data_IF_606338489849
#
_entry.id   IF_606338489849
#
_cell.length_a   1.000
_cell.length_b   1.000
_cell.length_c   1.000
_cell.angle_alpha   90.00
_cell.angle_beta   90.00
_cell.angle_gamma   90.00
#
_symmetry.space_group_name_H-M   'P 1'
#
loop_
_entity.id
_entity.type
_entity.pdbx_description
1 polymer ?
#
# COMPACT_ATOMS: atom_id res chain seq x y z
N UNK A 1 -40.01 62.65 -2.03
CA UNK A 1 -39.81 63.61 -0.73
C UNK A 1 -38.70 62.86 0.19
N UNK A 2 -37.45 63.89 0.37
CA UNK A 2 -35.98 63.41 0.40
C UNK A 2 -35.83 62.54 2.13
N UNK A 3 -34.59 61.62 2.25
CA UNK A 3 -34.57 61.05 3.33
C UNK A 3 -34.30 61.87 4.77
N UNK A 4 -34.46 61.85 6.24
CA UNK A 4 -34.16 62.64 6.80
C UNK A 4 -33.51 62.89 7.45
N UNK A 5 -31.94 61.95 7.17
CA UNK A 5 -31.10 61.33 8.19
C UNK A 5 -29.47 62.13 7.69
N UNK A 6 -29.45 63.17 8.15
CA UNK A 6 -27.59 63.55 8.11
C UNK A 6 -26.78 62.71 8.67
N UNK A 7 -26.06 62.07 8.01
CA UNK A 7 -25.05 61.25 8.11
C UNK A 7 -23.85 62.29 8.82
N UNK A 8 -22.79 62.18 10.06
CA UNK A 8 -21.83 63.07 9.85
C UNK A 8 -20.52 62.39 9.34
N UNK A 9 -19.78 63.15 8.51
CA UNK A 9 -18.33 63.13 7.62
C UNK A 9 -17.36 62.24 8.25
N UNK A 10 -17.07 60.74 7.42
CA UNK A 10 -15.89 60.27 7.77
C UNK A 10 -14.58 60.84 8.25
N UNK A 11 -13.88 60.40 9.24
CA UNK A 11 -12.68 61.29 9.74
C UNK A 11 -11.28 60.85 8.42
N UNK A 12 -11.51 59.76 7.44
CA UNK A 12 -10.68 59.58 6.48
C UNK A 12 -10.79 60.26 5.36
N UNK A 13 -9.15 60.67 4.99
CA UNK A 13 -8.77 61.48 3.72
C UNK A 13 -8.66 60.49 2.75
N UNK A 14 -9.24 61.32 1.05
CA UNK A 14 -9.75 60.80 -0.20
C UNK A 14 -7.80 60.00 -0.49
N UNK A 15 -8.02 58.87 -0.82
CA UNK A 15 -6.88 58.05 -1.30
C UNK A 15 -6.39 58.30 -2.63
N UNK A 16 -6.62 59.26 -2.84
CA UNK A 16 -5.96 59.64 -4.56
C UNK A 16 -4.89 60.75 -4.06
N UNK A 17 -4.79 61.19 -2.65
CA UNK A 17 -3.59 62.34 -2.56
C UNK A 17 -2.48 61.39 -2.23
N UNK A 18 -1.56 61.45 -3.02
CA UNK A 18 -0.37 60.75 -2.59
C UNK A 18 0.78 62.21 -1.99
N UNK A 19 0.88 61.60 -0.62
CA UNK A 19 2.16 62.12 -0.25
C UNK A 19 2.94 62.48 -0.17
N UNK A 20 4.49 63.91 -0.13
CA UNK A 20 5.74 63.84 -0.40
C UNK A 20 6.77 62.97 -0.23
N UNK A 21 6.71 61.69 -0.81
CA UNK A 21 8.40 61.26 -0.76
C UNK A 21 7.83 60.13 -2.14
N UNK A 22 7.40 60.50 -3.03
CA UNK A 22 7.22 60.19 -4.37
C UNK A 22 7.69 60.49 -5.32
N UNK A 23 9.16 61.00 -5.73
CA UNK A 23 9.83 61.50 -6.74
C UNK A 23 11.38 61.50 -6.93
N UNK A 24 11.84 61.07 -8.15
CA UNK A 24 13.33 60.87 -7.92
C UNK A 24 13.77 59.40 -7.54
N UNK A 25 14.37 58.47 -8.64
CA UNK A 25 14.64 57.98 -9.62
C UNK A 25 14.23 56.65 -10.58
N UNK A 26 13.23 57.22 -11.74
CA UNK A 26 13.55 56.31 -12.87
C UNK A 26 14.59 56.77 -13.87
N UNK A 27 15.75 55.85 -13.70
CA UNK A 27 16.36 55.83 -14.69
C UNK A 27 17.42 54.67 -14.96
N UNK A 28 17.13 53.99 -15.93
CA UNK A 28 17.25 52.29 -15.95
C UNK A 28 18.50 52.60 -15.59
N UNK A 29 19.13 51.17 -15.20
CA UNK A 29 20.10 49.75 -15.22
C UNK A 29 20.04 48.61 -15.06
N UNK A 30 20.35 48.01 -15.95
CA UNK A 30 20.29 46.43 -15.88
C UNK A 30 19.80 45.32 -15.18
N UNK A 31 19.62 44.42 -15.77
CA UNK A 31 18.25 42.97 -15.82
C UNK A 31 19.28 42.53 -14.84
N UNK A 32 20.51 42.35 -14.60
CA UNK A 32 21.40 41.40 -14.19
C UNK A 32 22.00 41.25 -12.89
N UNK A 33 21.21 41.79 -11.99
CA UNK A 33 21.32 42.38 -10.05
C UNK A 33 20.41 41.12 -9.24
N UNK A 34 19.05 41.01 -9.77
CA UNK A 34 18.51 40.49 -9.13
C UNK A 34 18.77 38.62 -8.48
N UNK A 35 19.92 38.55 -9.28
CA UNK A 35 20.29 36.96 -8.49
C UNK A 35 20.87 36.91 -7.69
N UNK A 36 21.03 37.57 -6.59
CA UNK A 36 22.12 37.37 -5.30
C UNK A 36 21.35 38.46 -4.54
N UNK A 37 20.13 37.79 -3.91
CA UNK A 37 19.87 38.31 -2.67
C UNK A 37 18.33 36.99 -2.41
N UNK A 38 18.94 35.62 -2.42
CA UNK A 38 18.15 34.69 -1.51
C UNK A 38 18.11 35.63 -0.01
N UNK A 39 16.97 36.13 0.60
CA UNK A 39 17.11 36.05 2.03
C UNK A 39 16.03 35.25 2.31
N UNK A 40 17.36 33.87 2.92
CA UNK A 40 17.52 33.18 3.94
C UNK A 40 16.53 33.84 5.19
N UNK A 41 15.12 33.43 5.14
CA UNK A 41 14.09 33.14 6.14
C UNK A 41 14.28 32.12 6.84
N UNK A 42 15.54 32.82 8.15
CA UNK A 42 15.03 31.77 9.08
C UNK A 42 14.41 32.03 10.00
N UNK A 43 13.38 31.11 10.34
CA UNK A 43 12.29 30.81 11.22
C UNK A 43 12.58 30.31 12.44
N UNK A 44 11.63 30.34 13.18
CA UNK A 44 11.17 30.11 14.78
C UNK A 44 12.69 30.66 15.91
N UNK A 45 13.26 31.49 15.81
CA UNK A 45 13.98 32.25 17.00
C UNK A 45 13.42 32.20 18.14
N UNK A 46 13.65 31.22 18.96
CA UNK A 46 13.54 31.37 20.21
C UNK A 46 14.88 31.39 21.06
N UNK A 47 14.69 31.36 22.47
CA UNK A 47 15.89 31.31 23.43
C UNK A 47 16.69 30.23 23.46
N UNK A 48 15.96 29.27 23.04
CA UNK A 48 16.50 27.99 22.51
C UNK A 48 17.95 27.76 20.97
N UNK A 49 17.24 28.65 19.97
CA UNK A 49 17.87 29.17 19.11
C UNK A 49 17.65 30.68 18.59
N UNK A 50 18.79 31.25 19.13
CA UNK A 50 18.98 32.45 19.04
C UNK A 50 19.58 32.94 17.46
N UNK A 51 19.88 31.89 16.77
CA UNK A 51 19.97 32.00 15.58
C UNK A 51 19.00 31.92 14.29
N UNK A 52 18.13 31.15 14.67
CA UNK A 52 16.94 31.22 14.12
C UNK A 52 17.21 29.64 13.51
N UNK A 53 16.24 28.48 13.36
CA UNK A 53 16.58 27.49 12.89
C UNK A 53 16.68 27.76 10.93
N UNK A 54 17.95 27.18 10.49
CA UNK A 54 18.01 26.92 8.86
C UNK A 54 16.93 25.97 8.76
N UNK A 55 16.07 26.37 7.73
CA UNK A 55 15.79 24.58 7.29
C UNK A 55 16.69 24.13 6.71
N UNK A 56 16.46 23.06 6.88
CA UNK A 56 17.89 21.88 6.33
C UNK A 56 18.06 22.07 4.63
N UNK A 57 19.08 21.95 4.28
CA UNK A 57 20.03 22.51 3.32
C UNK A 57 18.58 22.11 2.12
N UNK A 58 18.20 22.54 0.85
CA UNK A 58 17.64 22.21 0.17
C UNK A 58 18.13 20.69 -1.04
N UNK A 59 17.49 19.53 -0.14
CA UNK A 59 17.44 18.52 -1.18
C UNK A 59 16.52 18.45 -1.71
N UNK A 60 16.72 18.29 -3.26
CA UNK A 60 15.95 18.31 -4.42
C UNK A 60 14.96 17.00 -3.99
N UNK A 61 13.90 17.03 -3.64
CA UNK A 61 12.76 16.27 -3.23
C UNK A 61 12.92 15.11 -4.81
N UNK A 62 12.80 14.04 -4.48
CA UNK A 62 12.56 13.03 -5.18
C UNK A 62 11.00 13.09 -5.87
N UNK A 63 10.76 12.75 -6.98
CA UNK A 63 9.41 12.50 -8.29
C UNK A 63 8.67 12.11 -6.97
N UNK A 64 8.82 11.05 -6.48
CA UNK A 64 7.81 10.02 -5.59
C UNK A 64 7.62 11.17 -4.03
N UNK A 65 8.64 11.32 -3.47
CA UNK A 65 8.15 12.45 -2.36
C UNK A 65 7.13 13.69 -2.59
N UNK A 66 7.41 14.13 -4.12
CA UNK A 66 6.51 15.44 -4.38
C UNK A 66 5.49 14.96 -4.67
N UNK A 67 5.43 13.76 -5.44
CA UNK A 67 3.92 12.76 -5.56
C UNK A 67 3.24 12.85 -4.50
N UNK A 68 3.65 12.09 -3.29
CA UNK A 68 3.02 11.75 -2.11
C UNK A 68 2.49 12.94 -1.43
N UNK A 69 3.16 14.12 -1.34
CA UNK A 69 3.09 15.23 -0.93
C UNK A 69 2.02 15.78 -1.55
N UNK A 70 1.85 16.16 -2.74
CA UNK A 70 0.91 16.63 -3.41
C UNK A 70 -0.41 15.63 -3.41
N UNK A 71 -0.40 14.32 -3.57
CA UNK A 71 -1.57 13.85 -3.65
C UNK A 71 -2.11 12.94 -2.43
N UNK A 72 -1.14 13.28 -1.05
CA UNK A 72 -1.65 12.29 -0.22
C UNK A 72 -1.06 13.40 1.21
N UNK A 73 -0.38 14.18 1.06
CA UNK A 73 -0.11 14.96 2.05
C UNK A 73 0.95 14.29 3.26
N UNK A 74 1.44 13.91 2.57
CA UNK A 74 2.83 13.20 3.40
C UNK A 74 3.78 14.27 3.56
N UNK A 75 4.15 14.74 4.72
CA UNK A 75 5.50 15.12 4.57
C UNK A 75 6.45 14.97 5.01
N UNK A 76 7.09 15.04 4.01
CA UNK A 76 8.83 14.15 3.59
C UNK A 76 9.58 14.69 4.55
N UNK A 77 9.60 15.82 5.14
CA UNK A 77 10.54 16.93 6.00
C UNK A 77 10.58 16.29 6.85
N UNK A 78 9.15 15.55 7.41
CA UNK A 78 9.52 15.01 8.92
C UNK A 78 9.04 13.41 8.65
N UNK A 79 9.01 12.41 7.86
CA UNK A 79 8.98 11.44 7.99
C UNK A 79 9.75 10.80 6.76
N UNK A 80 10.90 9.87 7.17
CA UNK A 80 11.58 9.01 6.37
C UNK A 80 10.77 8.70 5.37
N UNK A 81 10.75 8.40 4.15
CA UNK A 81 10.08 7.24 2.89
C UNK A 81 11.28 6.98 2.07
N UNK A 82 10.91 5.18 2.52
CA UNK A 82 11.84 4.23 2.33
C UNK A 82 11.53 3.66 0.93
N UNK A 83 11.50 4.13 -0.84
CA UNK A 83 10.84 3.31 -1.43
C UNK A 83 11.81 2.23 -1.92
N UNK A 84 11.11 1.36 -2.32
CA UNK A 84 11.37 -0.43 -2.69
C UNK A 84 12.29 -0.80 -2.25
N UNK A 85 12.69 -1.06 -0.59
CA UNK A 85 13.76 -1.69 0.04
C UNK A 85 14.18 -2.80 -0.14
N UNK A 86 15.33 -3.17 -0.11
CA UNK A 86 15.63 -4.53 0.36
C UNK A 86 15.13 -5.49 0.93
N UNK A 87 15.12 -6.97 0.96
CA UNK A 87 14.63 -7.97 1.26
C UNK A 87 15.20 -7.47 2.88
N UNK A 88 16.94 -7.77 2.47
CA UNK A 88 17.62 -7.66 3.72
C UNK A 88 17.39 -6.43 4.97
N UNK A 89 16.70 -5.32 3.96
CA UNK A 89 16.94 -3.83 5.08
C UNK A 89 15.76 -4.19 5.54
N UNK A 90 14.86 -4.53 5.09
CA UNK A 90 13.66 -4.50 5.58
C UNK A 90 13.40 -5.63 6.61
N UNK A 91 13.83 -6.65 6.54
CA UNK A 91 14.40 -7.76 7.86
C UNK A 91 15.03 -6.88 8.97
N UNK A 92 16.15 -6.39 8.64
CA UNK A 92 16.59 -5.65 9.77
C UNK A 92 15.77 -4.53 10.28
N UNK A 93 14.95 -3.89 9.44
CA UNK A 93 14.13 -2.77 10.05
C UNK A 93 13.16 -3.87 10.56
N UNK A 94 12.88 -4.77 10.07
CA UNK A 94 11.55 -5.62 11.42
C UNK A 94 12.12 -6.00 12.37
N UNK A 95 13.34 -6.32 12.51
CA UNK A 95 14.02 -7.03 13.92
C UNK A 95 14.41 -5.74 14.87
N UNK A 96 14.78 -4.70 14.09
CA UNK A 96 14.69 -3.68 15.24
C UNK A 96 13.56 -3.04 16.08
N UNK A 97 12.64 -2.72 14.67
CA UNK A 97 11.09 -2.00 15.05
C UNK A 97 9.84 -2.70 15.50
N UNK A 98 9.55 -3.83 15.29
CA UNK A 98 8.37 -4.42 15.22
C UNK A 98 9.03 -5.33 16.26
N UNK A 99 7.93 -5.13 17.43
CA UNK A 99 8.24 -6.43 18.55
C UNK A 99 7.19 -7.30 17.86
N UNK A 100 7.99 -8.53 18.34
CA UNK A 100 7.53 -10.28 18.12
C UNK A 100 8.12 -10.17 16.73
N UNK A 101 8.76 -9.55 15.81
CA UNK A 101 9.87 -10.28 15.11
C UNK A 101 11.04 -10.80 15.23
N UNK A 102 10.58 -11.90 14.70
CA UNK A 102 12.01 -12.80 14.60
C UNK A 102 12.47 -13.70 13.36
N UNK A 103 13.64 -14.14 13.58
CA UNK A 103 14.31 -15.18 12.27
C UNK A 103 14.24 -16.42 12.93
N UNK A 104 13.13 -17.47 11.73
CA UNK A 104 12.78 -18.57 12.57
C UNK A 104 14.45 -19.73 12.03
N UNK A 105 14.54 -20.78 12.31
CA UNK A 105 15.33 -21.85 12.22
C UNK A 105 15.77 -21.83 10.10
N UNK A 106 14.84 -21.59 9.67
CA UNK A 106 14.52 -21.84 8.21
C UNK A 106 15.50 -20.69 7.48
N UNK A 107 15.33 -19.09 8.39
CA UNK A 107 15.51 -18.21 8.12
C UNK A 107 14.55 -17.16 7.31
N UNK A 108 13.44 -17.57 7.46
CA UNK A 108 12.26 -16.94 7.35
C UNK A 108 12.23 -15.59 8.44
N UNK A 109 11.77 -14.74 8.13
CA UNK A 109 11.03 -13.14 8.85
C UNK A 109 10.07 -14.43 9.41
N UNK A 110 9.16 -14.14 11.05
CA UNK A 110 8.63 -14.58 11.30
C UNK A 110 7.62 -12.90 12.15
N UNK A 111 6.37 -12.94 12.04
CA UNK A 111 5.76 -11.12 12.08
C UNK A 111 4.15 -11.63 12.66
N UNK A 112 3.89 -10.50 13.62
CA UNK A 112 2.00 -10.77 14.14
C UNK A 112 1.21 -9.82 13.37
N UNK A 113 0.27 -10.19 13.13
CA UNK A 113 -0.58 -9.39 12.83
C UNK A 113 -2.20 -8.53 13.70
N UNK A 114 -1.02 -8.77 14.56
CA UNK A 114 -2.16 -8.13 16.39
C UNK A 114 -3.46 -9.32 16.21
N UNK A 115 -4.55 -7.92 16.90
CA UNK A 115 -5.77 -8.87 17.14
C UNK A 115 -6.28 -9.50 16.01
N UNK A 116 -6.27 -9.22 14.45
CA UNK A 116 -6.89 -9.74 13.59
C UNK A 116 -6.05 -10.68 12.90
N UNK A 117 -6.28 -11.72 12.66
CA UNK A 117 -5.54 -13.32 12.48
C UNK A 117 -6.04 -13.74 11.10
N UNK A 118 -7.05 -12.36 10.33
CA UNK A 118 -7.38 -12.63 9.20
C UNK A 118 -8.32 -11.92 8.69
N UNK A 119 -9.24 -11.62 7.90
CA UNK A 119 -9.72 -10.76 6.77
C UNK A 119 -11.09 -10.21 8.06
N UNK A 120 -11.41 -9.66 7.90
CA UNK A 120 -12.49 -8.70 8.26
C UNK A 120 -13.54 -7.96 7.78
N UNK A 121 -14.32 -9.36 6.76
CA UNK A 121 -15.56 -8.92 5.58
C UNK A 121 -16.47 -7.82 6.11
N UNK A 122 -17.07 -8.53 7.35
CA UNK A 122 -17.92 -7.00 8.23
C UNK A 122 -17.56 -5.30 8.02
N UNK A 123 -16.35 -5.37 7.96
CA UNK A 123 -15.36 -3.91 8.33
C UNK A 123 -15.18 -3.55 6.49
N UNK A 124 -15.37 -4.31 5.70
CA UNK A 124 -14.73 -4.26 3.91
C UNK A 124 -15.68 -2.99 3.72
N UNK A 125 -15.64 -1.69 2.92
CA UNK A 125 -16.17 -1.20 2.75
C UNK A 125 -16.11 -0.52 0.38
N UNK A 126 -17.20 -0.04 0.02
CA UNK A 126 -16.62 0.36 -1.18
C UNK A 126 -17.23 1.51 -1.04
N UNK A 127 -17.04 2.57 -2.07
CA UNK A 127 -17.72 4.05 -2.00
C UNK A 127 -18.37 4.01 -2.90
N UNK A 128 -19.59 4.51 -2.58
CA UNK A 128 -20.40 4.75 -3.35
C UNK A 128 -20.64 5.99 -3.72
N UNK A 129 -19.80 6.29 -5.13
CA UNK A 129 -19.55 7.26 -6.22
C UNK A 129 -19.96 6.78 -7.81
N UNK A 130 -20.25 7.94 -7.98
CA UNK A 130 -21.04 8.06 -9.65
C UNK A 130 -20.42 6.87 -10.88
N UNK A 131 -19.09 6.88 -10.55
CA UNK A 131 -18.42 6.15 -12.23
C UNK A 131 -18.45 4.57 -11.37
N UNK A 132 -18.59 3.97 -10.70
CA UNK A 132 -18.92 2.94 -10.09
C UNK A 132 -20.24 2.12 -9.68
N UNK A 133 -20.73 3.26 -9.18
CA UNK A 133 -21.72 2.59 -8.52
C UNK A 133 -23.28 1.62 -9.12
N UNK A 134 -23.29 2.19 -10.65
CA UNK A 134 -24.14 0.87 -11.06
C UNK A 134 -23.72 -0.11 -11.64
N UNK A 135 -22.03 -0.51 -10.96
CA UNK A 135 -21.92 -1.86 -11.99
C UNK A 135 -21.39 -2.22 -10.43
N UNK A 136 -21.24 -2.30 -9.16
CA UNK A 136 -20.93 -2.53 -8.09
C UNK A 136 -22.68 -3.55 -7.36
N UNK A 137 -22.50 -4.68 -7.47
CA UNK A 137 -23.48 -5.70 -6.92
C UNK A 137 -23.82 -4.84 -5.32
N UNK A 138 -24.24 -4.09 -4.53
CA UNK A 138 -24.25 -3.62 -3.14
C UNK A 138 -25.19 -4.96 -2.28
N UNK A 139 -24.83 -4.72 -1.52
CA UNK A 139 -25.20 -6.16 -0.32
C UNK A 139 -24.47 -5.93 0.68
N UNK A 140 -24.19 -7.14 1.13
CA UNK A 140 -23.44 -7.74 2.79
C UNK A 140 -22.25 -7.84 2.54
N UNK A 141 -21.92 -8.15 1.06
CA UNK A 141 -20.62 -8.02 0.70
C UNK A 141 -19.62 -6.63 0.35
N UNK A 142 -20.53 -6.15 -0.20
CA UNK A 142 -20.14 -4.87 -0.93
C UNK A 142 -20.82 -3.80 -0.75
N UNK A 143 -20.27 -3.70 1.40
CA UNK A 143 -20.77 -2.53 2.11
C UNK A 143 -20.75 -1.02 1.76
N UNK A 144 -21.87 -0.35 0.69
CA UNK A 144 -21.35 1.20 0.49
C UNK A 144 -20.83 2.09 1.42
N UNK A 145 -20.15 2.81 1.39
CA UNK A 145 -19.87 4.46 2.01
C UNK A 145 -19.37 5.48 1.14
N UNK A 146 -20.02 6.81 2.21
CA UNK A 146 -20.18 8.05 1.62
C UNK A 146 -18.77 8.26 1.06
N UNK A 147 -18.70 9.27 -0.13
CA UNK A 147 -17.57 9.78 -0.32
C UNK A 147 -16.72 10.81 0.92
N UNK A 148 -17.56 10.97 1.67
CA UNK A 148 -17.43 12.38 2.75
C UNK A 148 -16.51 11.20 3.79
N UNK A 149 -16.86 10.26 4.37
CA UNK A 149 -17.04 9.16 5.02
C UNK A 149 -15.53 9.00 5.04
N UNK A 150 -15.56 8.30 3.42
CA UNK A 150 -14.34 7.65 3.01
C UNK A 150 -12.93 8.80 3.04
N UNK A 151 -13.09 10.00 2.62
CA UNK A 151 -11.99 11.21 2.61
C UNK A 151 -11.40 11.17 4.63
N UNK A 152 -12.98 11.18 5.81
CA UNK A 152 -12.30 10.92 6.79
C UNK A 152 -11.24 9.87 7.38
N UNK A 153 -11.73 8.55 6.51
CA UNK A 153 -10.96 8.06 6.75
C UNK A 153 -9.45 7.23 6.25
N UNK A 154 -9.32 7.94 4.87
CA UNK A 154 -8.10 8.47 4.01
C UNK A 154 -7.47 9.21 4.80
N UNK A 155 -8.12 10.43 5.29
CA UNK A 155 -7.17 11.35 5.97
C UNK A 155 -6.20 10.90 7.65
N UNK A 156 -7.53 10.20 8.17
CA UNK A 156 -6.57 9.50 9.08
C UNK A 156 -5.97 8.62 8.71
N UNK A 157 -5.67 8.10 8.24
CA UNK A 157 -4.47 7.07 7.57
C UNK A 157 -3.20 7.43 7.34
N UNK A 158 -3.34 8.83 7.06
CA UNK A 158 -2.40 10.01 6.10
C UNK A 158 -1.46 10.29 7.35
N UNK A 159 -2.84 10.87 8.39
CA UNK A 159 -2.19 12.14 9.85
C UNK A 159 -1.17 10.75 10.78
N UNK A 160 -1.50 9.28 10.43
CA UNK A 160 -1.13 7.96 10.85
C UNK A 160 0.53 7.81 10.20
N UNK A 161 0.42 7.51 8.98
CA UNK A 161 1.62 7.84 8.88
C UNK A 161 2.67 9.16 8.93
N UNK A 162 1.82 9.99 8.46
CA UNK A 162 2.57 11.44 8.81
C UNK A 162 3.82 11.63 10.66
N UNK A 163 2.86 10.60 11.47
CA UNK A 163 3.35 10.31 13.06
C UNK A 163 4.48 9.42 12.90
N UNK A 164 4.97 8.78 11.93
CA UNK A 164 5.73 7.56 11.86
C UNK A 164 7.28 8.47 12.13
N UNK A 165 8.44 7.50 12.11
CA UNK A 165 9.56 8.45 11.46
C UNK A 165 10.19 7.78 10.69
N UNK A 166 9.10 6.83 9.74
CA UNK A 166 9.33 6.23 8.50
C UNK A 166 8.23 5.40 8.29
N UNK A 167 8.06 5.83 6.71
CA UNK A 167 6.68 4.75 6.06
C UNK A 167 7.78 4.22 4.70
N UNK A 168 7.12 3.37 4.90
CA UNK A 168 7.99 2.12 3.23
C UNK A 168 6.78 2.55 1.95
N UNK A 169 7.43 2.28 0.50
CA UNK A 169 7.07 2.53 -0.15
C UNK A 169 7.37 1.56 -1.45
N UNK A 170 6.58 0.75 -1.67
CA UNK A 170 6.38 -0.44 -2.64
C UNK A 170 5.80 -0.33 -3.90
N UNK A 171 6.19 -0.01 -4.97
CA UNK A 171 5.91 -0.25 -5.95
C UNK A 171 5.94 -1.24 -7.07
N UNK A 172 4.82 -1.66 -7.65
CA UNK A 172 4.75 -3.23 -8.29
C UNK A 172 3.60 -3.58 -9.17
N UNK A 173 3.51 -4.29 -10.01
CA UNK A 173 2.58 -4.41 -11.11
C UNK A 173 1.71 -5.74 -10.07
N UNK A 174 0.36 -5.38 -10.67
CA UNK A 174 -0.80 -7.09 -10.46
C UNK A 174 -1.15 -6.82 -11.38
N UNK A 175 -1.25 -8.05 -12.36
CA UNK A 175 -1.48 -8.78 -13.42
C UNK A 175 0.19 -9.35 -14.48
N UNK A 176 0.58 -10.60 -14.60
CA UNK A 176 1.07 -10.59 -15.54
C UNK A 176 1.38 -10.12 -16.69
N UNK A 177 -0.12 -10.05 -17.52
CA UNK A 177 -0.07 -9.92 -18.96
C UNK A 177 -0.15 -8.38 -19.11
N UNK A 178 0.77 -7.87 -19.83
CA UNK A 178 1.35 -6.31 -19.36
C UNK A 178 0.04 -5.35 -20.27
N UNK A 179 -0.59 -5.58 -21.43
CA UNK A 179 -1.76 -4.99 -21.36
C UNK A 179 -2.79 -4.68 -20.62
N UNK A 180 -3.12 -5.67 -19.29
CA UNK A 180 -3.93 -5.63 -18.18
C UNK A 180 -3.30 -5.36 -17.02
N UNK A 181 -2.07 -5.37 -16.91
CA UNK A 181 -1.37 -4.84 -15.88
C UNK A 181 -1.92 -3.32 -15.01
N UNK A 182 -1.58 -3.46 -13.97
CA UNK A 182 -1.98 -2.27 -13.52
C UNK A 182 -1.14 -1.77 -12.12
N UNK A 183 -0.89 -0.60 -12.40
CA UNK A 183 0.79 -0.20 -11.52
C UNK A 183 0.00 -0.10 -9.97
N UNK A 184 0.60 -0.85 -8.83
CA UNK A 184 0.06 -0.30 -7.75
C UNK A 184 1.30 0.61 -6.80
N UNK A 185 0.60 0.94 -6.06
CA UNK A 185 1.41 2.02 -4.88
C UNK A 185 1.48 1.32 -3.50
N UNK A 186 2.02 1.30 -3.06
CA UNK A 186 1.67 0.35 -1.47
C UNK A 186 2.67 1.50 -0.57
N UNK A 187 1.59 2.44 0.03
CA UNK A 187 2.20 2.89 1.54
C UNK A 187 2.24 2.08 3.02
N UNK A 188 2.73 2.12 3.46
CA UNK A 188 2.49 1.47 4.72
C UNK A 188 3.78 1.80 6.04
N UNK A 189 3.55 1.35 7.07
CA UNK A 189 4.33 1.89 8.10
C UNK A 189 5.11 0.55 8.74
N UNK A 190 4.45 -0.51 8.38
CA UNK A 190 5.72 -1.82 8.74
C UNK A 190 6.25 -1.88 8.08
N UNK A 191 7.16 -2.79 8.03
CA UNK A 191 8.74 -3.30 6.81
C UNK A 191 8.16 -5.13 6.75
N UNK A 192 7.44 -5.70 7.55
CA UNK A 192 6.75 -6.32 7.71
C UNK A 192 5.79 -6.60 6.12
N UNK A 193 4.72 -5.34 6.19
CA UNK A 193 3.88 -5.26 5.16
C UNK A 193 4.31 -4.63 4.04
N UNK A 194 5.44 -4.30 3.71
CA UNK A 194 6.04 -3.32 2.87
C UNK A 194 6.76 -5.05 2.27
N UNK A 195 7.40 -5.71 2.53
CA UNK A 195 8.09 -7.28 2.49
C UNK A 195 6.74 -8.05 2.03
N UNK A 196 5.82 -7.96 2.85
CA UNK A 196 4.66 -8.31 1.83
C UNK A 196 4.22 -8.10 0.62
N UNK A 197 3.76 -6.85 0.56
CA UNK A 197 3.45 -6.79 -0.96
C UNK A 197 4.93 -6.42 -1.85
N UNK A 198 6.07 -6.39 -1.36
CA UNK A 198 7.23 -7.01 -2.30
C UNK A 198 7.26 -8.06 -2.86
N UNK A 199 6.11 -9.01 -1.99
CA UNK A 199 6.41 -10.37 -2.21
C UNK A 199 5.28 -11.06 -3.11
N UNK A 200 4.27 -10.44 -2.91
CA UNK A 200 3.02 -10.71 -3.55
C UNK A 200 2.62 -9.47 -4.69
N UNK A 201 3.10 -8.54 -5.06
CA UNK A 201 2.98 -8.02 -6.41
C UNK A 201 4.07 -8.35 -7.29
N UNK A 202 3.94 -8.21 -8.71
CA UNK A 202 5.18 -8.45 -9.81
C UNK A 202 6.03 -7.04 -9.35
N UNK A 203 7.46 -7.38 -9.65
CA UNK A 203 8.42 -6.50 -9.05
C UNK A 203 8.87 -5.92 -10.51
N UNK A 204 8.68 -4.69 -10.97
CA UNK A 204 9.18 -4.04 -11.69
C UNK A 204 10.51 -4.33 -11.78
N UNK A 205 11.41 -3.92 -12.99
CA UNK A 205 12.68 -3.64 -13.41
C UNK A 205 13.24 -2.09 -12.70
N UNK A 206 14.30 -2.08 -12.42
CA UNK A 206 14.86 -1.23 -11.52
C UNK A 206 14.87 0.08 -12.44
N UNK A 207 14.81 0.24 -13.88
CA UNK A 207 14.59 1.59 -14.66
C UNK A 207 13.33 1.58 -14.80
N UNK A 208 11.88 1.21 -14.32
CA UNK A 208 10.93 1.49 -14.64
C UNK A 208 10.42 1.65 -13.31
N UNK A 209 11.23 1.54 -12.05
CA UNK A 209 10.86 2.72 -10.87
C UNK A 209 11.64 4.00 -10.32
N UNK A 210 12.24 4.41 -12.08
CA UNK A 210 12.74 5.93 -11.27
C UNK A 210 11.37 6.82 -11.54
N UNK A 211 10.57 6.51 -12.66
CA UNK A 211 9.34 7.22 -12.84
C UNK A 211 8.12 6.68 -13.22
N UNK A 212 7.68 6.04 -11.90
CA UNK A 212 6.91 5.24 -11.17
C UNK A 212 5.48 5.56 -10.79
N UNK A 213 4.64 5.75 -11.95
CA UNK A 213 3.32 6.25 -11.49
C UNK A 213 2.27 5.29 -11.19
N UNK A 214 1.51 5.36 -10.20
CA UNK A 214 0.35 4.02 -9.69
C UNK A 214 -0.77 4.42 -10.63
N UNK A 215 -1.20 3.19 -10.61
CA UNK A 215 -2.60 3.32 -11.11
C UNK A 215 -3.87 3.22 -9.95
N UNK A 216 -3.03 2.37 -8.94
CA UNK A 216 -4.08 2.40 -7.47
C UNK A 216 -3.37 2.94 -6.51
N UNK A 217 -3.59 3.64 -5.38
CA UNK A 217 -2.46 3.29 -4.26
C UNK A 217 -3.27 2.71 -2.97
N UNK A 218 -2.39 2.54 -2.06
CA UNK A 218 -3.16 1.91 -0.90
C UNK A 218 -2.38 1.80 0.23
N UNK A 219 -2.97 2.85 1.31
CA UNK A 219 -2.64 3.63 2.48
C UNK A 219 -2.71 2.74 3.47
N UNK A 220 -2.17 1.70 3.68
CA UNK A 220 -1.95 0.79 4.90
C UNK A 220 -1.49 1.26 6.25
N UNK A 221 -2.72 2.19 6.93
CA UNK A 221 -2.02 2.76 8.40
C UNK A 221 -2.88 1.39 9.02
N UNK A 222 -2.59 0.17 9.21
CA UNK A 222 -3.49 -1.04 9.94
C UNK A 222 -3.27 -0.70 11.47
N UNK A 223 -2.28 -0.44 11.88
CA UNK A 223 -2.13 -0.05 13.49
C UNK A 223 -2.32 0.62 14.12
N UNK A 224 -3.33 1.85 13.29
CA UNK A 224 -3.92 2.84 13.38
C UNK A 224 -5.83 2.79 13.27
N UNK A 225 -6.30 2.62 14.51
CA UNK A 225 -8.28 2.44 14.45
C UNK A 225 -8.87 3.44 13.81
N UNK A 226 -10.01 2.92 12.71
CA UNK A 226 -11.06 3.59 12.19
C UNK A 226 -11.91 4.13 13.70
N UNK A 227 -12.51 5.44 13.34
CA UNK A 227 -13.27 6.28 14.07
C UNK A 227 -14.51 5.36 14.36
N UNK A 228 -15.06 4.73 14.94
CA UNK A 228 -16.44 3.92 15.65
C UNK A 228 -17.61 4.38 15.05
N UNK A 229 -17.54 6.16 15.60
CA UNK A 229 -18.72 6.76 15.54
C UNK A 229 -18.49 7.75 14.01
N UNK A 230 -17.29 7.53 13.15
CA UNK A 230 -18.20 7.82 11.96
C UNK A 230 -19.01 7.19 11.11
N UNK A 231 -20.18 7.89 10.46
CA UNK A 231 -21.26 7.15 10.01
C UNK A 231 -20.84 5.86 9.01
N UNK A 232 -21.36 4.75 9.50
CA UNK A 232 -21.11 3.53 8.81
C UNK A 232 -20.06 2.63 8.93
N UNK A 233 -19.82 3.36 10.19
CA UNK A 233 -18.53 2.00 10.70
C UNK A 233 -18.85 1.12 11.77
N UNK A 234 -18.50 0.05 12.10
CA UNK A 234 -19.19 -1.05 12.75
C UNK A 234 -18.21 -1.61 13.65
N UNK A 235 -17.04 -0.92 13.96
CA UNK A 235 -15.93 -1.22 14.59
C UNK A 235 -14.58 -0.41 14.69
N UNK A 236 -13.23 -0.48 15.12
CA UNK A 236 -12.22 0.14 14.74
C UNK A 236 -11.71 0.09 13.64
N UNK A 237 -11.77 -1.02 12.75
CA UNK A 237 -11.55 -1.70 12.01
C UNK A 237 -12.37 -0.76 10.34
N UNK A 238 -11.58 -0.74 9.35
CA UNK A 238 -11.77 -0.45 8.25
C UNK A 238 -10.70 -0.86 6.82
N UNK A 239 -11.64 -1.31 6.30
CA UNK A 239 -10.81 -1.55 4.48
C UNK A 239 -11.73 -0.96 3.87
N UNK A 240 -11.63 0.08 3.29
CA UNK A 240 -12.27 0.73 1.92
C UNK A 240 -11.61 1.12 0.93
N UNK A 241 -12.37 0.52 -0.53
CA UNK A 241 -11.77 1.00 -1.77
C UNK A 241 -12.50 2.30 -2.52
N UNK A 242 -11.91 3.02 -3.03
CA UNK A 242 -12.39 3.99 -3.76
C UNK A 242 -12.03 4.26 -5.64
N UNK A 243 -12.86 3.71 -6.14
CA UNK A 243 -12.86 3.30 -7.65
C UNK A 243 -12.31 4.23 -8.50
N UNK A 244 -13.00 5.64 -8.09
CA UNK A 244 -13.30 6.78 -8.93
C UNK A 244 -11.47 7.89 -8.65
N UNK A 245 -10.97 7.50 -7.16
CA UNK A 245 -9.97 7.96 -6.61
C UNK A 245 -9.20 7.08 -6.80
N UNK A 246 -9.19 6.23 -7.22
CA UNK A 246 -8.20 4.58 -7.63
C UNK A 246 -7.18 4.66 -6.57
N UNK A 247 -7.88 4.83 -4.98
CA UNK A 247 -7.35 4.06 -3.51
C UNK A 247 -7.87 3.30 -2.78
N UNK A 248 -7.28 2.91 -1.95
CA UNK A 248 -7.66 1.91 -0.62
C UNK A 248 -6.69 2.21 0.70
N UNK A 249 -7.71 2.25 1.57
CA UNK A 249 -7.55 2.69 2.94
C UNK A 249 -7.86 1.59 3.61
N UNK A 250 -6.37 1.39 4.50
CA UNK A 250 -6.88 0.36 5.15
C UNK A 250 -6.39 0.67 7.09
N UNK A 251 -7.27 0.59 7.99
CA UNK A 251 -7.20 0.87 9.28
C UNK A 251 -7.32 -0.49 10.03
N UNK A 252 -7.16 -0.08 11.65
CA UNK A 252 -7.44 -1.13 12.54
C UNK A 252 -7.48 -2.67 11.77
N UNK A 253 -6.68 -2.86 11.58
CA UNK A 253 -6.08 -4.30 10.82
C UNK A 253 -4.61 -4.32 10.59
N UNK A 254 -4.09 -5.60 11.12
CA UNK A 254 -2.50 -5.67 10.73
C UNK A 254 -2.42 -6.23 9.52
N UNK A 255 -3.51 -7.67 9.19
CA UNK A 255 -3.57 -8.70 8.88
C UNK A 255 -3.29 -7.76 7.33
N UNK A 256 -2.13 -8.77 6.82
CA UNK A 256 -1.49 -8.77 5.39
C UNK A 256 -2.72 -9.01 4.61
N UNK A 257 -3.02 -9.59 4.11
CA UNK A 257 -3.81 -10.57 3.75
C UNK A 257 -5.01 -9.83 3.02
N UNK A 258 -5.50 -7.94 3.69
CA UNK A 258 -6.71 -7.29 3.63
C UNK A 258 -5.66 -6.03 2.39
N UNK A 259 -4.43 -6.17 2.11
CA UNK A 259 -3.58 -5.86 1.17
C UNK A 259 -3.81 -6.78 -0.23
N UNK A 260 -3.61 -7.68 -0.35
CA UNK A 260 -3.72 -8.44 -1.07
C UNK A 260 -5.04 -9.01 -1.92
N UNK A 261 -6.10 -9.31 -0.58
CA UNK A 261 -7.49 -8.70 -1.19
C UNK A 261 -8.20 -7.88 -1.65
N UNK A 262 -7.80 -6.55 -1.09
CA UNK A 262 -7.78 -5.26 -1.80
C UNK A 262 -7.55 -4.92 -3.00
N UNK A 263 -6.20 -5.87 -3.64
CA UNK A 263 -6.02 -5.74 -4.98
C UNK A 263 -6.74 -7.11 -5.71
N UNK A 264 -6.84 -7.78 -5.29
CA UNK A 264 -7.96 -8.64 -6.17
C UNK A 264 -9.24 -8.12 -6.42
N UNK A 265 -9.56 -7.49 -5.01
CA UNK A 265 -10.83 -6.70 -5.27
C UNK A 265 -11.23 -5.70 -6.60
N UNK A 266 -10.09 -5.09 -7.06
CA UNK A 266 -10.09 -3.95 -7.78
C UNK A 266 -9.74 -4.70 -9.49
N UNK A 267 -8.83 -5.40 -8.93
CA UNK A 267 -8.75 -6.96 -10.47
C UNK A 267 -10.48 -6.93 -10.65
N UNK A 268 -10.73 -7.81 -9.51
CA UNK A 268 -12.56 -7.84 -9.77
C UNK A 268 -13.33 -7.36 -10.48
N UNK A 269 -13.08 -5.52 -10.37
CA UNK A 269 -13.78 -5.07 -10.81
C UNK A 269 -13.20 -4.79 -12.44
N UNK A 270 -12.35 -4.23 -12.50
CA UNK A 270 -11.54 -3.48 -13.48
C UNK A 270 -11.90 -4.83 -14.64
N UNK A 271 -11.42 -5.70 -14.48
CA UNK A 271 -11.18 -6.46 -15.77
C UNK A 271 -12.46 -7.14 -16.39
N UNK A 272 -13.32 -7.06 -15.30
CA UNK A 272 -14.74 -7.47 -16.25
C UNK A 272 -15.38 -6.33 -16.94
N UNK A 273 -14.98 -4.87 -16.11
CA UNK A 273 -15.82 -3.46 -16.71
C UNK A 273 -15.43 -2.97 -17.68
N UNK A 274 -14.21 -2.80 -17.53
CA UNK A 274 -13.06 -1.84 -18.40
C UNK A 274 -12.61 -3.03 -19.93
N UNK A 275 -12.44 -3.95 -19.14
CA UNK A 275 -11.33 -5.02 -20.16
C UNK A 275 -12.18 -5.89 -20.24
N UNK A 276 -13.34 -6.53 -20.53
CA UNK A 276 -14.07 -8.04 -20.36
C UNK A 276 -13.62 -8.83 -19.82
N UNK A 277 -12.21 -9.37 -19.51
CA UNK A 277 -11.58 -9.93 -18.78
C UNK A 277 -11.85 -10.53 -17.95
N UNK A 278 -12.25 -11.89 -18.07
CA UNK A 278 -12.70 -12.71 -16.77
C UNK A 278 -11.65 -12.76 -15.32
N UNK A 279 -12.06 -12.44 -14.75
CA UNK A 279 -11.71 -13.02 -12.77
C UNK A 279 -11.68 -13.95 -12.25
N UNK A 280 -10.58 -14.78 -11.61
CA UNK A 280 -11.23 -16.15 -11.80
C UNK A 280 -10.16 -16.14 -10.18
N UNK A 281 -11.08 -16.83 -9.21
CA UNK A 281 -10.05 -17.10 -7.71
C UNK A 281 -10.09 -19.18 -7.75
N UNK A 282 -8.99 -18.72 -8.39
CA UNK A 282 -8.24 -20.04 -8.87
C UNK A 282 -6.58 -20.24 -9.02
N UNK A 283 -6.36 -21.69 -8.02
CA UNK A 283 -5.31 -21.82 -8.83
C UNK A 283 -5.02 -22.49 -10.21
N UNK A 284 -3.44 -22.22 -10.51
CA UNK A 284 -3.63 -22.39 -12.13
C UNK A 284 -1.98 -22.99 -12.11
N UNK A 285 -2.24 -24.37 -13.34
CA UNK A 285 -0.43 -24.87 -14.01
C UNK A 285 -1.02 -25.45 -15.29
N UNK A 286 0.43 -25.59 -15.52
CA UNK A 286 0.61 -26.29 -17.32
C UNK A 286 1.34 -27.20 -17.14
N UNK A 287 0.61 -27.92 -18.13
CA UNK A 287 1.14 -28.79 -18.62
C UNK A 287 2.50 -28.87 -19.56
N UNK A 288 3.28 -29.98 -20.03
CA UNK A 288 4.46 -30.16 -20.60
C UNK A 288 4.06 -29.57 -22.10
N UNK A 289 3.04 -29.84 -22.54
CA UNK A 289 2.17 -29.18 -23.76
C UNK A 289 1.63 -28.63 -23.58
N UNK A 290 1.24 -27.46 -23.22
CA UNK A 290 0.66 -25.91 -23.00
C UNK A 290 -0.86 -26.18 -22.56
N UNK A 291 -0.96 -27.18 -22.23
CA UNK A 291 -2.26 -27.49 -21.31
C UNK A 291 -2.48 -27.21 -20.28
N UNK A 292 -3.18 -25.94 -20.04
CA UNK A 292 -3.56 -25.30 -18.91
C UNK A 292 -4.62 -26.02 -17.56
N UNK A 293 -4.78 -26.01 -16.95
CA UNK A 293 -5.99 -26.75 -15.96
C UNK A 293 -5.91 -25.34 -14.79
N UNK A 294 -7.42 -25.28 -14.12
CA UNK A 294 -7.86 -24.33 -13.61
C UNK A 294 -8.19 -25.21 -12.43
N UNK A 295 -8.12 -24.84 -11.10
CA UNK A 295 -8.63 -25.34 -9.53
C UNK A 295 -9.51 -24.13 -8.73
N UNK A 296 -10.80 -24.28 -8.89
CA UNK A 296 -11.62 -23.55 -7.98
C UNK A 296 -11.86 -24.36 -7.00
N UNK A 297 -12.02 -23.75 -5.64
CA UNK A 297 -11.89 -24.31 -4.40
C UNK A 297 -12.20 -23.21 -3.73
N UNK A 298 -12.73 -23.35 -2.32
CA UNK A 298 -12.60 -21.99 -0.85
C UNK A 298 -11.35 -22.33 -0.49
N UNK A 299 -11.06 -21.32 0.56
CA UNK A 299 -9.69 -22.06 1.57
C UNK A 299 -9.79 -22.99 2.33
N UNK A 300 -8.83 -23.87 1.77
CA UNK A 300 -8.15 -25.20 2.36
C UNK A 300 -8.93 -26.13 1.96
N UNK A 301 -9.59 -26.72 0.74
CA UNK A 301 -10.29 -27.19 0.05
C UNK A 301 -9.03 -27.75 -0.91
N UNK A 302 -7.37 -27.85 -0.78
CA UNK A 302 -6.69 -28.39 -1.67
C UNK A 302 -6.52 -27.91 -2.58
N UNK A 303 -6.59 -26.53 -2.93
CA UNK A 303 -6.47 -25.62 -4.34
C UNK A 303 -4.95 -25.40 -4.33
N UNK A 304 -3.86 -24.89 -3.21
CA UNK A 304 -2.71 -25.26 -3.63
C UNK A 304 -1.87 -26.48 -3.68
N UNK A 305 -2.52 -27.33 -2.93
CA UNK A 305 -1.55 -28.27 -2.46
C UNK A 305 -1.70 -29.33 -3.97
N UNK A 306 -3.13 -29.14 -4.85
CA UNK A 306 -3.51 -30.08 -6.17
C UNK A 306 -2.47 -29.44 -7.45
N UNK A 307 -2.59 -28.09 -7.07
CA UNK A 307 -2.02 -27.12 -8.39
C UNK A 307 -0.53 -27.42 -8.04
N UNK A 308 0.00 -27.71 -7.10
CA UNK A 308 1.96 -28.06 -6.79
C UNK A 308 2.22 -29.48 -7.30
N UNK A 309 2.23 -29.48 -8.40
CA UNK A 309 2.01 -30.75 -9.13
C UNK A 309 3.55 -30.97 -10.34
N UNK A 310 4.10 -32.05 -9.37
CA UNK A 310 5.75 -31.54 -9.76
C UNK A 310 6.53 -31.96 -11.77
N UNK A 311 4.75 -32.06 -11.92
CA UNK A 311 5.38 -32.32 -13.49
C UNK A 311 4.59 -31.24 -14.61
N UNK A 312 4.12 -30.31 -13.92
CA UNK A 312 3.43 -29.21 -14.40
C UNK A 312 4.12 -28.24 -13.90
N UNK A 313 3.94 -26.97 -14.73
CA UNK A 313 4.63 -25.42 -14.13
C UNK A 313 3.39 -24.81 -13.40
N UNK A 314 3.75 -24.12 -12.15
CA UNK A 314 2.73 -23.64 -11.21
C UNK A 314 2.81 -22.14 -11.95
N UNK A 315 1.27 -21.75 -12.37
CA UNK A 315 1.28 -20.41 -13.04
C UNK A 315 1.09 -19.42 -12.04
N UNK A 316 0.03 -19.86 -10.85
CA UNK A 316 -0.30 -18.99 -9.63
C UNK A 316 -1.25 -19.83 -9.09
N UNK A 317 -1.01 -19.48 -7.14
CA UNK A 317 -2.08 -20.46 -6.31
C UNK A 317 -3.02 -19.75 -5.79
N UNK A 318 -3.73 -18.21 -6.24
CA UNK A 318 -5.13 -18.04 -5.89
C UNK A 318 -5.81 -17.41 -6.93
N UNK A 319 -5.33 -16.28 -7.43
CA UNK A 319 -5.30 -15.52 -8.48
C UNK A 319 -5.19 -15.36 -9.71
N UNK A 320 -6.33 -15.57 -10.59
CA UNK A 320 -6.07 -15.37 -12.22
C UNK A 320 -7.14 -14.44 -13.05
N UNK A 321 -6.97 -14.44 -13.98
CA UNK A 321 -7.49 -13.23 -15.17
C UNK A 321 -7.69 -14.16 -16.47
N UNK A 322 -8.47 -14.44 -16.88
CA UNK A 322 -8.64 -15.26 -18.56
C UNK A 322 -9.32 -14.21 -19.53
N UNK A 323 -7.90 -14.08 -20.56
CA UNK A 323 -8.58 -12.73 -21.56
C UNK A 323 -9.03 -13.92 -22.73
N UNK A 324 -8.49 -13.10 -24.03
CA UNK A 324 -8.70 -13.80 -25.19
C UNK A 324 -7.07 -14.56 -25.68
N UNK A 325 -6.01 -13.80 -24.90
CA UNK A 325 -4.87 -14.59 -24.93
C UNK A 325 -4.36 -15.75 -24.00
N UNK A 326 -5.50 -15.80 -23.19
CA UNK A 326 -5.21 -17.40 -22.34
C UNK A 326 -5.61 -16.51 -20.46
N UNK A 327 -4.49 -17.74 -19.77
CA UNK A 327 -4.67 -17.42 -18.58
C UNK A 327 -3.51 -16.78 -17.90
N UNK A 328 -3.33 -15.53 -16.95
CA UNK A 328 -2.93 -14.98 -16.34
C UNK A 328 -2.58 -14.83 -15.19
N UNK A 329 -1.40 -14.95 -13.94
CA UNK A 329 -1.82 -14.83 -12.45
C UNK A 329 -1.20 -13.12 -12.63
N UNK A 330 -2.61 -12.83 -11.52
CA UNK A 330 -2.39 -11.02 -10.67
C UNK A 330 -0.84 -10.79 -9.80
N UNK A 331 -0.61 -12.44 -9.41
CA UNK A 331 0.19 -11.57 -8.16
C UNK A 331 1.52 -12.13 -8.74
N UNK A 332 2.78 -11.53 -8.06
CA UNK A 332 4.16 -12.32 -7.79
C UNK A 332 4.44 -12.93 -7.32
N UNK A 333 3.65 -13.68 -6.53
CA UNK A 333 3.47 -14.48 -5.27
C UNK A 333 3.15 -15.51 -4.53
N UNK A 334 3.20 -16.37 -3.67
CA UNK A 334 2.09 -17.05 -2.97
C UNK A 334 1.95 -16.64 -1.34
N UNK A 335 0.58 -16.56 -0.92
CA UNK A 335 0.24 -16.33 -0.14
C UNK A 335 -0.82 -17.80 1.12
N UNK A 336 0.34 -18.76 1.10
CA UNK A 336 -0.15 -19.90 1.79
C UNK A 336 -0.76 -20.34 3.14
N UNK A 337 -1.81 -21.14 3.79
CA UNK A 337 -1.52 -21.72 4.74
C UNK A 337 -0.20 -22.34 5.15
N UNK A 338 0.20 -22.60 6.18
CA UNK A 338 0.72 -23.26 7.34
C UNK A 338 0.62 -23.95 8.13
N UNK A 339 -0.77 -23.89 8.76
CA UNK A 339 -1.26 -25.15 9.79
C UNK A 339 -1.20 -26.24 9.07
N UNK A 340 -0.44 -27.61 9.99
CA UNK A 340 -0.56 -29.12 9.53
C UNK A 340 0.82 -28.99 8.56
N UNK A 341 1.43 -27.76 7.80
CA UNK A 341 2.71 -27.91 7.09
C UNK A 341 3.84 -28.74 7.31
N UNK A 342 4.22 -30.15 6.64
CA UNK A 342 5.27 -30.90 6.64
C UNK A 342 6.56 -30.81 5.89
N UNK A 343 7.34 -30.99 5.61
CA UNK A 343 8.20 -31.64 4.62
C UNK A 343 7.70 -32.38 4.13
N UNK A 344 7.22 -34.00 4.14
CA UNK A 344 6.74 -35.18 3.70
C UNK A 344 5.65 -34.65 3.12
N UNK A 345 4.73 -33.68 3.56
CA UNK A 345 3.12 -33.81 2.70
C UNK A 345 3.46 -32.74 1.57
N UNK A 346 4.24 -31.73 1.98
CA UNK A 346 4.37 -30.47 1.20
C UNK A 346 5.76 -29.87 0.72
N UNK A 347 6.56 -30.74 0.25
CA UNK A 347 7.87 -30.43 0.14
C UNK A 347 8.38 -28.94 -0.28
N UNK A 348 7.94 -28.89 -1.42
CA UNK A 348 7.86 -27.76 -2.40
C UNK A 348 7.56 -26.18 -1.82
N UNK A 349 6.61 -26.13 -0.54
CA UNK A 349 5.66 -25.34 -0.03
C UNK A 349 7.22 -25.26 1.42
N UNK A 350 6.99 -25.95 2.01
CA UNK A 350 8.21 -26.21 3.14
C UNK A 350 9.55 -26.01 2.79
N UNK A 351 10.16 -26.07 1.43
CA UNK A 351 11.26 -25.39 1.08
C UNK A 351 11.50 -24.27 0.74
N UNK A 352 10.30 -24.00 0.25
CA UNK A 352 10.40 -22.08 -0.35
C UNK A 352 10.14 -21.07 1.12
N UNK A 353 10.38 -21.72 2.44
CA UNK A 353 10.12 -21.19 3.54
C UNK A 353 11.61 -21.05 4.05
N UNK A 354 12.51 -19.90 3.68
CA UNK A 354 13.54 -19.37 3.92
C UNK A 354 13.69 -17.90 3.68
N UNK A 355 15.15 -17.15 3.74
CA UNK A 355 15.31 -16.08 3.88
C UNK A 355 14.32 -15.32 2.58
N UNK A 356 13.67 -14.30 2.82
CA UNK A 356 13.04 -13.70 1.85
C UNK A 356 11.37 -14.08 2.13
N UNK A 357 11.08 -15.11 2.56
CA UNK A 357 9.85 -16.10 2.56
C UNK A 357 9.31 -15.07 4.72
N UNK A 358 8.42 -14.87 4.80
CA UNK A 358 7.78 -14.25 5.80
C UNK A 358 6.59 -15.60 6.44
N UNK A 359 6.93 -15.79 7.54
CA UNK A 359 5.61 -16.88 8.52
C UNK A 359 5.05 -15.52 9.65
N UNK A 360 3.42 -15.26 9.12
CA UNK A 360 2.42 -15.08 9.52
C UNK A 360 1.95 -15.58 10.64
N UNK A 361 2.19 -14.86 11.94
CA UNK A 361 1.24 -15.36 13.69
C UNK A 361 1.56 -17.18 13.50
N UNK A 362 2.89 -17.35 13.28
CA UNK A 362 3.18 -18.51 13.84
C UNK A 362 4.06 -18.94 15.10
N UNK A 363 4.02 -20.19 15.74
CA UNK A 363 4.70 -20.17 17.03
C UNK A 363 5.58 -21.08 16.74
N UNK A 364 6.85 -20.67 17.23
CA UNK A 364 8.02 -21.35 17.55
C UNK A 364 9.12 -20.92 18.50
N UNK A 365 9.70 -22.53 18.53
CA UNK A 365 10.74 -22.64 19.75
C UNK A 365 11.49 -21.46 20.42
N UNK A 366 11.96 -20.72 21.43
CA UNK A 366 12.66 -18.89 21.27
C UNK A 366 14.42 -20.11 21.55
N UNK A 367 14.60 -21.38 21.88
CA UNK A 367 15.90 -21.37 21.66
C UNK A 367 16.26 -21.86 20.34
N UNK A 368 15.78 -23.10 20.02
CA UNK A 368 15.62 -23.42 18.28
C UNK A 368 15.83 -22.82 17.48
N UNK A 369 14.67 -21.81 17.45
CA UNK A 369 13.80 -21.15 16.23
C UNK A 369 13.31 -22.24 15.41
N UNK A 370 12.85 -23.17 15.34
CA UNK A 370 12.10 -24.09 15.23
C UNK A 370 10.34 -23.47 15.16
N UNK A 371 9.74 -23.99 14.15
CA UNK A 371 8.27 -23.77 13.73
C UNK A 371 7.57 -24.74 14.09
N UNK A 372 6.59 -24.88 14.65
CA UNK A 372 5.71 -25.72 15.56
C UNK A 372 4.09 -25.27 14.73
N UNK A 373 4.37 -26.29 13.58
CA UNK A 373 3.57 -26.32 12.51
C UNK A 373 2.01 -26.52 12.48
N UNK A 374 1.87 -27.18 13.95
CA UNK A 374 0.88 -27.59 14.32
C UNK A 374 0.48 -26.89 15.38
N UNK A 375 0.79 -25.77 16.02
CA UNK A 375 -0.09 -24.90 16.96
C UNK A 375 -0.32 -23.84 16.63
N UNK A 376 -1.89 -23.98 16.60
CA UNK A 376 -3.05 -23.04 16.11
C UNK A 376 -3.32 -21.88 17.36
N UNK A 377 -2.47 -21.94 18.69
CA UNK A 377 -2.19 -21.13 19.81
C UNK A 377 -3.04 -19.54 19.60
N UNK A 378 -2.44 -19.14 18.16
CA UNK A 378 -2.90 -17.56 18.06
C UNK A 378 -3.67 -17.59 17.00
N UNK A 379 -3.87 -18.59 16.18
CA UNK A 379 -4.67 -19.24 15.10
C UNK A 379 -4.51 -20.35 13.90
N UNK A 380 -5.65 -20.55 14.09
CA UNK A 380 -6.14 -21.69 12.57
C UNK A 380 -5.56 -21.32 11.01
N UNK A 381 -5.67 -19.83 11.26
CA UNK A 381 -5.01 -19.22 9.60
C UNK A 381 -3.41 -18.78 9.85
N UNK A 382 -2.59 -19.64 10.20
CA UNK A 382 -1.15 -19.43 9.82
C UNK A 382 -1.13 -19.59 8.52
N UNK A 383 0.13 -18.48 8.10
CA UNK A 383 -0.09 -18.29 6.96
C UNK A 383 2.17 -18.27 6.91
N UNK A 384 2.02 -18.48 5.66
CA UNK A 384 3.82 -17.73 5.07
C UNK A 384 3.51 -17.20 3.61
N UNK A 385 4.28 -16.09 3.16
CA UNK A 385 4.35 -15.60 2.06
C UNK A 385 5.66 -15.40 1.62
N UNK A 386 5.92 -15.56 0.07
CA UNK A 386 6.97 -15.88 -0.47
C UNK A 386 7.08 -15.32 -1.92
N UNK A 387 7.81 -14.85 -2.53
CA UNK A 387 7.48 -14.61 -4.15
C UNK A 387 7.98 -15.61 -4.63
N UNK A 388 7.27 -15.48 -6.08
CA UNK A 388 6.61 -17.26 -6.89
C UNK A 388 8.51 -17.28 -7.05
N UNK A 389 9.35 -16.77 -7.41
CA UNK A 389 10.70 -17.56 -7.94
C UNK A 389 11.14 -18.56 -7.15
N UNK A 390 11.37 -18.06 -5.29
CA UNK A 390 11.25 -18.55 -4.48
C UNK A 390 10.63 -20.10 -4.70
N UNK A 391 9.47 -20.18 -4.89
CA UNK A 391 8.52 -21.50 -5.06
C UNK A 391 8.70 -22.11 -6.17
N UNK A 392 9.24 -21.56 -6.89
CA UNK A 392 9.56 -22.42 -8.36
C UNK A 392 11.31 -22.56 -8.47
N UNK A 393 11.25 -23.83 -8.23
CA UNK A 393 12.54 -24.83 -8.23
C UNK A 393 12.90 -24.78 -9.75
N UNK A 394 11.86 -24.09 -10.53
CA UNK A 394 11.73 -24.44 -11.77
C UNK A 394 12.87 -23.73 -12.68
N UNK A 395 13.56 -24.13 -13.10
CA UNK A 395 14.16 -23.78 -14.50
C UNK A 395 15.04 -22.26 -15.02
N UNK A 396 15.58 -22.07 -14.72
CA UNK A 396 16.14 -20.84 -15.80
C UNK A 396 15.17 -20.47 -17.17
N UNK A 397 14.33 -19.54 -17.31
CA UNK A 397 13.99 -18.97 -18.77
C UNK A 397 12.69 -18.82 -18.94
N UNK A 398 11.80 -18.40 -17.37
CA UNK A 398 10.32 -18.19 -17.97
C UNK A 398 10.07 -16.67 -16.92
N UNK A 399 10.45 -15.32 -17.82
CA UNK A 399 10.06 -14.35 -17.18
C UNK A 399 9.17 -13.34 -18.23
#
# INVERSE_FOLDING_TARGET
MPDPVQRTASPYHDPTVKGPKSQQLSTGLSRSLLKDTMISNKVNKTALHPGGVEPAQEREHTELEEELHEKAHIDYDRVAIIPNPSVAALYEDALVYESGSAIASSGALTAYSGAKTGRSPSDKRIVKEPSSENNVWWGPVNKPMAPEVWKINRERAVDYLNTRSRIYVIDGYAGWDEKYRIRVRVVCARAYHALFMRNMLIRPPREELEHFHPDYTIYNAGSFPANRYTEGMTSGTSVSINFAEKEMVILGTEYAGEMKKGVFTVLFYEMPVIHNVLTLHSSANEGKNGDVTLFFGLSGTGKTTLSADPNRALIGDDEHCWSDRGVFNIEGGCYAKTIGLSAEKEPDIFGAIRFGSVLENVVFNQETREVDYDDATLTENTRYHVPLHLRLHLQDGWY
#
